data_IF_692666651671
#
_entry.id   IF_692666651671
#
_cell.length_a   1.000
_cell.length_b   1.000
_cell.length_c   1.000
_cell.angle_alpha   90.00
_cell.angle_beta   90.00
_cell.angle_gamma   90.00
#
_symmetry.space_group_name_H-M   'P 1'
#
loop_
_entity.id
_entity.type
_entity.pdbx_description
1 polymer ?
#
# COMPACT_ATOMS: atom_id res chain seq x y z
N UNK A 1 -7.05 28.19 -66.62
CA UNK A 1 -5.98 28.93 -66.35
C UNK A 1 -4.91 28.33 -65.15
N UNK A 2 -3.78 28.01 -65.36
CA UNK A 2 -2.67 28.47 -65.59
C UNK A 2 -1.94 29.27 -64.64
N UNK A 3 -0.53 28.84 -63.76
CA UNK A 3 0.69 28.15 -64.60
C UNK A 3 1.67 27.74 -63.62
N UNK A 4 2.01 26.86 -64.38
CA UNK A 4 3.57 26.07 -63.64
C UNK A 4 3.99 27.08 -63.15
N UNK A 5 5.10 26.37 -62.15
CA UNK A 5 6.98 26.93 -62.31
C UNK A 5 7.19 25.73 -61.54
N UNK A 6 8.68 25.50 -62.29
CA UNK A 6 9.25 24.37 -62.05
C UNK A 6 10.71 25.14 -61.64
N UNK A 7 11.75 24.92 -60.92
CA UNK A 7 12.90 25.58 -60.72
C UNK A 7 13.55 24.57 -60.34
N UNK A 8 14.98 24.27 -61.46
CA UNK A 8 16.11 23.12 -61.32
C UNK A 8 16.98 23.26 -60.58
N UNK A 9 17.65 22.65 -59.75
CA UNK A 9 18.76 21.88 -59.36
C UNK A 9 19.76 22.79 -59.32
N UNK A 10 20.27 22.47 -58.01
CA UNK A 10 22.11 22.74 -58.56
C UNK A 10 23.39 21.24 -57.98
N UNK A 11 23.73 20.72 -58.49
CA UNK A 11 24.86 20.32 -57.93
C UNK A 11 26.22 20.49 -57.36
N UNK A 12 26.69 20.05 -56.05
CA UNK A 12 27.95 20.56 -55.32
C UNK A 12 28.32 19.66 -54.78
N UNK A 13 29.66 19.10 -55.03
CA UNK A 13 30.77 18.19 -55.34
C UNK A 13 31.17 18.43 -53.87
N UNK A 14 31.83 17.24 -52.99
CA UNK A 14 33.11 16.49 -52.84
C UNK A 14 34.07 17.57 -51.78
N UNK A 15 34.43 16.76 -50.73
CA UNK A 15 35.60 16.55 -50.90
C UNK A 15 35.59 15.98 -49.59
N UNK A 16 36.24 14.78 -49.62
CA UNK A 16 36.92 13.80 -48.96
C UNK A 16 38.24 14.76 -48.13
N UNK A 17 38.38 14.55 -46.60
CA UNK A 17 39.32 14.51 -46.01
C UNK A 17 39.75 13.33 -45.28
N UNK A 18 40.28 12.38 -45.71
CA UNK A 18 41.40 11.37 -44.80
C UNK A 18 42.09 12.08 -43.88
N UNK A 19 42.03 11.96 -42.66
CA UNK A 19 42.77 11.69 -41.63
C UNK A 19 43.27 10.56 -40.75
N UNK A 20 44.67 10.80 -41.25
CA UNK A 20 45.07 9.24 -40.48
C UNK A 20 46.22 9.39 -39.71
N UNK A 21 45.63 8.00 -38.86
CA UNK A 21 46.12 7.80 -37.29
C UNK A 21 47.36 8.33 -36.87
N UNK A 22 47.77 8.15 -35.43
CA UNK A 22 48.45 7.03 -34.97
C UNK A 22 47.93 6.30 -33.60
N UNK A 23 48.30 4.74 -33.70
CA UNK A 23 47.83 4.02 -32.91
C UNK A 23 48.85 4.17 -31.73
N UNK A 24 48.72 4.23 -30.73
CA UNK A 24 49.87 4.35 -29.27
C UNK A 24 49.21 3.00 -28.58
N UNK A 25 49.30 1.91 -28.57
CA UNK A 25 49.57 1.19 -27.74
C UNK A 25 49.99 1.43 -26.66
N UNK A 26 49.60 1.43 -25.13
CA UNK A 26 49.96 1.24 -24.02
C UNK A 26 49.17 -0.25 -23.38
N UNK A 27 50.27 -1.06 -22.72
CA UNK A 27 49.51 -2.32 -21.91
C UNK A 27 49.75 -1.77 -20.90
N UNK A 28 48.89 -1.91 -19.30
CA UNK A 28 49.00 -1.81 -18.51
C UNK A 28 48.02 -2.37 -17.12
N UNK A 29 47.54 -2.99 -17.02
CA UNK A 29 46.60 -3.40 -15.44
C UNK A 29 45.18 -4.27 -15.61
N UNK A 30 45.33 -5.35 -15.48
CA UNK A 30 44.16 -5.51 -14.99
C UNK A 30 43.78 -5.19 -13.91
N UNK A 31 42.66 -4.67 -13.67
CA UNK A 31 41.50 -4.46 -12.97
C UNK A 31 40.28 -5.14 -12.83
N UNK A 32 40.00 -6.47 -12.54
CA UNK A 32 38.55 -6.56 -12.14
C UNK A 32 37.87 -5.63 -11.22
N UNK A 33 37.22 -4.97 -11.84
CA UNK A 33 36.01 -4.34 -10.83
C UNK A 33 34.81 -5.02 -11.80
N UNK A 34 33.95 -6.08 -10.94
CA UNK A 34 32.68 -6.00 -11.84
C UNK A 34 31.77 -5.02 -10.67
N UNK A 35 32.09 -3.75 -11.10
CA UNK A 35 30.56 -3.28 -11.05
C UNK A 35 29.42 -3.93 -11.21
N UNK A 36 28.92 -4.89 -10.16
CA UNK A 36 27.64 -5.17 -10.38
C UNK A 36 26.74 -3.53 -10.34
N UNK A 37 26.25 -3.36 -11.39
CA UNK A 37 25.15 -2.03 -11.10
C UNK A 37 24.03 -2.91 -10.13
N UNK A 38 24.39 -2.73 -8.57
CA UNK A 38 23.21 -2.00 -7.56
C UNK A 38 22.65 -1.06 -7.92
N UNK A 39 21.48 -2.06 -8.25
CA UNK A 39 19.97 -0.95 -8.90
C UNK A 39 19.45 -0.05 -7.24
N UNK A 40 19.66 0.96 -7.42
CA UNK A 40 19.73 2.13 -6.40
C UNK A 40 17.94 1.94 -5.89
N UNK A 41 17.09 0.34 -6.00
CA UNK A 41 16.25 0.88 -5.39
C UNK A 41 15.68 -0.25 -4.12
N UNK A 42 17.19 0.22 -3.16
CA UNK A 42 17.24 -0.37 -1.77
C UNK A 42 17.35 0.64 -0.82
N UNK A 43 16.57 1.61 -0.82
CA UNK A 43 16.51 3.42 -0.07
C UNK A 43 14.81 3.01 -0.13
N UNK A 44 13.86 2.18 0.28
CA UNK A 44 13.10 2.10 0.66
C UNK A 44 12.89 2.92 2.72
N UNK A 45 12.32 4.17 2.21
CA UNK A 45 12.42 4.53 4.18
C UNK A 45 11.61 3.60 4.42
N UNK A 46 11.28 3.45 6.09
CA UNK A 46 10.56 2.82 6.98
C UNK A 46 9.14 3.61 7.45
N UNK A 47 9.29 4.73 5.85
CA UNK A 47 7.84 5.65 5.98
C UNK A 47 6.97 5.28 4.60
N UNK A 48 7.09 3.84 4.38
CA UNK A 48 6.07 3.51 3.25
C UNK A 48 4.60 3.63 4.12
N UNK A 49 4.19 4.86 4.39
CA UNK A 49 2.70 5.16 4.53
C UNK A 49 1.90 4.77 2.77
N UNK A 50 1.08 4.58 2.81
CA UNK A 50 0.75 4.16 1.15
C UNK A 50 -0.12 5.75 1.12
N UNK A 51 0.54 6.44 0.05
CA UNK A 51 -0.09 7.55 -0.52
C UNK A 51 -1.37 7.58 -1.65
N UNK A 52 -2.32 7.40 -1.10
CA UNK A 52 -3.48 7.52 -1.57
C UNK A 52 -3.68 9.03 -2.58
N UNK A 53 -3.88 9.00 -3.50
CA UNK A 53 -3.89 10.56 -4.42
C UNK A 53 -5.94 10.24 -4.08
N UNK A 54 -6.52 11.15 -3.77
CA UNK A 54 -7.78 11.11 -3.93
C UNK A 54 -7.88 12.81 -4.47
N UNK A 55 -8.45 12.86 -5.51
CA UNK A 55 -8.75 14.22 -6.34
C UNK A 55 -7.11 15.15 -6.19
N UNK A 56 -7.05 16.08 -5.74
CA UNK A 56 -5.98 16.14 -5.57
C UNK A 56 -5.51 16.70 -4.21
N UNK A 57 -5.57 15.49 -3.35
CA UNK A 57 -5.05 15.66 -1.89
C UNK A 57 -4.42 14.06 -1.91
N UNK A 58 -3.14 14.73 -0.94
CA UNK A 58 -2.32 13.07 -0.80
C UNK A 58 -3.03 12.80 0.56
N UNK A 59 -3.34 11.20 1.37
CA UNK A 59 -3.92 10.71 2.26
C UNK A 59 -2.78 9.82 2.31
N UNK A 60 -2.30 9.58 3.27
CA UNK A 60 -1.09 8.85 4.21
C UNK A 60 -2.37 7.86 5.03
N UNK A 61 -2.59 6.62 4.61
CA UNK A 61 -2.74 5.28 4.92
C UNK A 61 -1.79 4.61 5.48
N UNK A 62 -2.05 3.92 6.82
CA UNK A 62 -1.37 2.50 7.26
C UNK A 62 -1.34 1.76 6.21
N UNK A 63 -0.09 1.33 5.26
CA UNK A 63 0.28 0.08 4.59
C UNK A 63 -0.22 -1.36 5.39
N UNK A 64 -0.56 -2.24 5.01
CA UNK A 64 -0.56 -4.03 5.09
C UNK A 64 1.04 -4.08 5.60
N UNK A 65 2.23 -3.60 4.86
CA UNK A 65 3.12 -3.60 5.11
C UNK A 65 3.53 -3.20 7.14
N UNK A 66 3.34 -1.42 6.61
CA UNK A 66 3.66 -1.31 8.01
C UNK A 66 3.47 -1.95 9.53
N UNK A 67 2.22 -2.42 9.74
CA UNK A 67 1.59 -3.60 10.45
C UNK A 67 2.32 -4.67 10.66
N UNK A 68 2.61 -4.99 9.48
CA UNK A 68 3.20 -6.64 9.24
C UNK A 68 4.72 -6.53 9.99
N UNK A 69 5.48 -4.97 9.83
CA UNK A 69 6.58 -5.06 9.99
C UNK A 69 6.57 -4.88 11.67
N UNK A 70 5.89 -4.01 12.14
CA UNK A 70 5.90 -3.96 13.77
C UNK A 70 5.82 -5.23 14.46
N UNK A 71 4.84 -5.96 13.56
CA UNK A 71 4.56 -7.39 14.70
C UNK A 71 5.80 -8.51 14.42
N UNK A 72 6.69 -8.55 13.33
CA UNK A 72 7.86 -9.18 12.95
C UNK A 72 8.46 -8.44 14.13
N UNK A 73 8.99 -7.49 14.50
CA UNK A 73 9.84 -6.60 15.24
C UNK A 73 9.51 -6.47 16.84
N UNK A 74 8.53 -7.76 17.32
CA UNK A 74 7.94 -7.67 18.34
C UNK A 74 7.88 -9.41 18.56
N UNK A 75 8.16 -9.97 17.62
CA UNK A 75 8.36 -11.53 17.56
C UNK A 75 6.87 -12.00 18.33
N UNK A 76 5.87 -11.59 18.04
CA UNK A 76 4.29 -11.74 18.28
C UNK A 76 4.13 -13.08 17.37
N UNK A 77 3.24 -14.28 18.38
CA UNK A 77 3.52 -15.46 17.49
C UNK A 77 1.60 -15.46 17.20
N UNK A 78 2.19 -16.55 15.70
CA UNK A 78 1.29 -16.82 14.99
C UNK A 78 -0.85 -17.16 15.77
N UNK A 79 -1.80 -16.11 14.83
CA UNK A 79 -3.03 -16.24 15.91
C UNK A 79 -3.72 -16.77 14.65
N UNK A 80 -4.06 -17.52 14.54
CA UNK A 80 -4.89 -18.66 13.24
C UNK A 80 -6.34 -17.58 13.16
N UNK A 81 -6.97 -17.35 14.18
CA UNK A 81 -8.30 -17.01 14.51
C UNK A 81 -8.31 -15.49 14.21
N UNK A 82 -7.35 -14.61 13.62
CA UNK A 82 -7.10 -13.48 13.38
C UNK A 82 -7.82 -13.18 12.20
N UNK A 83 -7.32 -13.85 10.96
CA UNK A 83 -7.25 -14.09 9.65
C UNK A 83 -9.03 -14.14 9.31
N UNK A 84 -9.77 -13.59 8.50
CA UNK A 84 -10.94 -13.84 7.98
C UNK A 84 -10.70 -15.37 7.09
N UNK A 85 -12.46 -16.13 7.51
CA UNK A 85 -12.89 -17.47 6.95
C UNK A 85 -12.51 -17.59 5.55
N UNK A 86 -11.98 -18.37 4.89
CA UNK A 86 -11.58 -18.48 3.20
C UNK A 86 -13.13 -18.49 2.74
N UNK A 87 -13.88 -19.43 3.18
CA UNK A 87 -15.13 -20.10 2.86
C UNK A 87 -16.00 -18.58 2.40
N UNK A 88 -16.09 -17.82 3.22
CA UNK A 88 -17.08 -16.50 3.57
C UNK A 88 -17.12 -16.01 2.03
N UNK A 89 -15.76 -16.06 1.04
CA UNK A 89 -15.79 -15.57 -0.33
C UNK A 89 -17.06 -15.57 -1.08
N UNK A 90 -17.68 -16.91 -0.88
CA UNK A 90 -18.54 -17.65 -1.69
C UNK A 90 -20.00 -16.69 -1.50
N UNK A 91 -20.23 -16.23 -0.57
CA UNK A 91 -21.61 -15.35 -0.05
C UNK A 91 -21.61 -13.97 -0.47
N UNK A 92 -20.07 -13.27 -0.86
CA UNK A 92 -20.49 -12.00 -1.19
C UNK A 92 -21.17 -11.37 -2.19
N UNK A 93 -22.58 -11.26 -2.08
CA UNK A 93 -23.68 -11.11 -3.59
C UNK A 93 -23.27 -9.60 -3.94
N UNK A 94 -22.93 -8.61 -3.56
CA UNK A 94 -22.37 -7.31 -3.75
C UNK A 94 -21.43 -6.73 -4.56
N UNK A 95 -21.03 -6.01 -5.33
CA UNK A 95 -19.89 -5.25 -5.37
C UNK A 95 -19.52 -4.46 -4.29
N UNK A 96 -19.55 -4.29 -3.34
CA UNK A 96 -19.45 -3.01 -2.18
C UNK A 96 -18.70 -4.47 -1.50
N UNK A 97 -19.88 -5.51 -0.86
CA UNK A 97 -19.09 -6.58 -0.56
C UNK A 97 -17.85 -7.07 -0.66
N UNK A 98 -17.46 -7.35 -1.93
CA UNK A 98 -16.63 -7.98 -2.89
C UNK A 98 -15.81 -7.26 -2.61
N UNK A 99 -15.61 -5.75 -3.30
CA UNK A 99 -14.79 -4.71 -2.54
C UNK A 99 -14.10 -4.71 -1.27
N UNK A 100 -15.10 -4.33 -0.45
CA UNK A 100 -14.38 -4.85 0.99
C UNK A 100 -13.45 -6.05 1.51
N UNK A 101 -14.34 -7.14 0.96
CA UNK A 101 -13.85 -8.02 1.49
C UNK A 101 -12.58 -8.27 0.58
N UNK A 102 -12.01 -8.07 -0.48
CA UNK A 102 -11.07 -8.14 -1.54
C UNK A 102 -9.93 -7.29 -0.39
N UNK A 103 -9.82 -6.17 -0.08
CA UNK A 103 -9.03 -5.71 1.16
C UNK A 103 -9.13 -6.13 2.67
N UNK A 104 -9.80 -6.75 2.98
CA UNK A 104 -9.38 -7.73 4.07
C UNK A 104 -8.77 -8.65 3.77
N UNK A 105 -8.89 -9.48 2.43
CA UNK A 105 -8.50 -10.63 2.25
C UNK A 105 -6.80 -10.30 1.73
N UNK A 106 -6.69 -9.34 0.83
CA UNK A 106 -5.21 -8.48 1.21
C UNK A 106 -4.29 -8.42 2.35
N UNK A 107 -4.74 -7.83 3.17
CA UNK A 107 -4.04 -7.55 4.70
C UNK A 107 -3.98 -8.79 5.33
N UNK A 108 -4.53 -10.20 5.20
CA UNK A 108 -5.00 -11.19 5.64
C UNK A 108 -3.74 -12.16 4.90
N UNK A 109 -3.41 -11.96 3.45
CA UNK A 109 -2.16 -12.17 2.60
C UNK A 109 -1.20 -11.95 3.57
N UNK A 110 -1.38 -10.55 3.65
CA UNK A 110 0.19 -10.19 4.15
C UNK A 110 0.12 -10.16 5.56
N UNK A 111 -0.66 -10.51 6.73
CA UNK A 111 -0.53 -11.47 7.51
C UNK A 111 0.34 -12.91 7.71
N UNK A 112 -0.49 -13.62 6.73
CA UNK A 112 -0.29 -14.77 6.83
C UNK A 112 0.89 -14.89 6.22
N UNK A 113 1.46 -14.20 5.25
CA UNK A 113 2.96 -13.96 4.92
C UNK A 113 4.36 -13.55 5.67
N UNK A 114 3.88 -13.22 6.83
CA UNK A 114 4.70 -12.69 7.87
C UNK A 114 5.66 -13.81 8.80
N UNK A 115 4.38 -14.51 9.11
CA UNK A 115 4.71 -16.14 9.64
C UNK A 115 4.46 -17.30 8.78
N UNK A 116 5.31 -17.12 7.90
CA UNK A 116 5.42 -17.97 6.62
C UNK A 116 4.35 -18.95 6.28
N UNK A 117 2.94 -18.83 6.58
CA UNK A 117 2.36 -20.02 6.69
C UNK A 117 1.67 -19.72 5.06
N UNK A 118 2.87 -20.71 4.08
CA UNK A 118 2.88 -20.68 2.50
C UNK A 118 1.32 -21.40 2.08
N UNK A 119 1.19 -22.16 2.88
CA UNK A 119 -0.46 -22.98 1.93
C UNK A 119 -1.39 -22.19 2.18
N UNK A 120 -1.46 -21.12 3.68
CA UNK A 120 -2.61 -20.53 3.77
C UNK A 120 -2.68 -19.20 2.22
N UNK A 121 -1.58 -19.12 2.72
CA UNK A 121 -1.39 -17.50 1.75
C UNK A 121 -1.50 -18.12 -0.17
N UNK A 122 -1.33 -19.27 -0.58
CA UNK A 122 -1.69 -19.80 -1.73
C UNK A 122 -3.02 -19.53 -2.04
N UNK A 123 -4.45 -20.28 -0.93
CA UNK A 123 -5.67 -20.16 -0.66
C UNK A 123 -6.03 -18.87 -0.79
N UNK A 124 -5.64 -17.87 0.30
CA UNK A 124 -5.81 -16.79 -0.13
C UNK A 124 -5.63 -15.64 -1.52
N UNK A 125 -4.67 -16.20 -1.92
CA UNK A 125 -4.04 -15.77 -3.47
C UNK A 125 -5.29 -15.82 -4.30
N UNK A 126 -5.94 -16.96 -4.48
CA UNK A 126 -6.86 -17.71 -5.09
C UNK A 126 -8.20 -16.97 -4.68
N UNK A 127 -8.62 -16.70 -3.54
CA UNK A 127 -9.66 -15.48 -3.28
C UNK A 127 -9.70 -14.76 -3.85
N UNK A 128 -8.23 -14.05 -3.87
CA UNK A 128 -8.33 -12.53 -4.23
C UNK A 128 -8.15 -12.10 -5.63
N UNK A 129 -7.65 -13.43 -6.67
CA UNK A 129 -8.01 -13.50 -7.71
C UNK A 129 -9.63 -13.65 -8.08
N UNK A 130 -10.08 -14.39 -7.49
CA UNK A 130 -11.60 -14.84 -7.86
C UNK A 130 -12.15 -13.62 -7.38
N UNK A 131 -11.93 -12.73 -6.46
CA UNK A 131 -12.56 -11.66 -6.38
C UNK A 131 -12.49 -10.41 -7.37
N UNK A 132 -11.18 -10.71 -7.50
CA UNK A 132 -10.99 -9.14 -8.67
C UNK A 132 -11.91 -9.48 -10.17
N UNK A 133 -11.83 -11.10 -10.41
CA UNK A 133 -12.33 -11.30 -11.79
C UNK A 133 -13.72 -10.99 -11.37
N UNK A 134 -14.29 -11.06 -10.41
CA UNK A 134 -15.80 -11.44 -10.26
C UNK A 134 -16.15 -9.35 -10.30
N UNK A 135 -15.40 -8.24 -9.34
CA UNK A 135 -15.70 -7.16 -9.76
C UNK A 135 -14.60 -6.75 -10.84
N UNK A 136 -14.07 -7.65 -12.37
CA UNK A 136 -13.71 -6.92 -13.53
C UNK A 136 -12.78 -5.98 -13.00
N UNK A 137 -12.10 -6.52 -11.95
CA UNK A 137 -10.83 -5.09 -11.93
C UNK A 137 -9.43 -5.84 -12.33
N UNK A 138 -9.46 -7.22 -12.55
CA UNK A 138 -8.00 -8.52 -13.14
C UNK A 138 -7.30 -7.86 -14.23
N UNK A 139 -7.61 -6.73 -15.13
CA UNK A 139 -6.76 -6.01 -15.58
C UNK A 139 -6.04 -4.97 -15.15
N UNK A 140 -6.36 -4.42 -13.52
CA UNK A 140 -5.32 -3.74 -13.46
C UNK A 140 -4.36 -4.17 -12.36
N UNK A 141 -4.13 -5.57 -12.36
CA UNK A 141 -3.13 -6.55 -12.27
C UNK A 141 -2.24 -6.56 -13.37
N UNK A 142 -0.93 -6.34 -13.25
CA UNK A 142 -0.19 -7.01 -14.12
C UNK A 142 -0.30 -8.35 -14.73
N UNK A 143 0.14 -8.78 -15.53
CA UNK A 143 -0.36 -10.43 -16.29
C UNK A 143 0.57 -10.85 -15.59
N UNK A 144 1.63 -10.83 -15.05
CA UNK A 144 2.57 -11.35 -14.05
C UNK A 144 2.38 -11.08 -12.63
N UNK A 145 1.43 -10.29 -12.39
CA UNK A 145 0.89 -10.10 -10.83
C UNK A 145 0.86 -11.74 -10.15
N UNK A 146 0.05 -12.37 -9.94
CA UNK A 146 -0.41 -13.46 -9.50
C UNK A 146 1.18 -14.51 -9.54
N UNK A 147 1.52 -14.53 -11.18
CA UNK A 147 2.70 -15.49 -10.73
C UNK A 147 4.17 -14.78 -9.89
N UNK A 148 3.44 -13.78 -10.27
CA UNK A 148 5.11 -13.37 -9.03
C UNK A 148 4.73 -13.25 -8.08
N UNK A 149 3.45 -13.18 -7.26
CA UNK A 149 3.49 -13.48 -6.22
C UNK A 149 3.45 -15.16 -5.71
N UNK A 150 2.86 -15.96 -6.80
CA UNK A 150 2.82 -17.18 -6.30
C UNK A 150 4.97 -17.79 -6.38
N UNK A 151 5.85 -17.39 -6.97
CA UNK A 151 6.70 -17.07 -6.96
C UNK A 151 7.88 -16.67 -6.05
N UNK A 152 7.18 -15.85 -5.62
CA UNK A 152 7.85 -15.30 -4.42
C UNK A 152 7.05 -15.50 -3.07
N UNK A 153 6.06 -16.53 -2.42
CA UNK A 153 5.14 -16.64 -1.73
C UNK A 153 6.06 -16.77 -0.39
N UNK A 154 7.18 -17.57 -0.69
CA UNK A 154 8.44 -17.30 0.47
C UNK A 154 9.20 -16.23 0.90
N UNK A 155 9.00 -15.79 0.33
CA UNK A 155 10.10 -13.70 0.12
C UNK A 155 8.53 -12.88 0.85
N UNK A 156 9.09 -12.47 2.19
CA UNK A 156 8.06 -11.62 2.61
C UNK A 156 8.43 -10.31 1.95
N UNK A 157 9.33 -9.93 2.38
CA UNK A 157 9.80 -8.49 1.41
C UNK A 157 9.01 -8.37 0.18
N UNK A 158 9.59 -9.46 -0.75
CA UNK A 158 9.22 -9.29 -2.08
C UNK A 158 7.45 -9.02 -1.77
N UNK A 159 6.66 -9.98 -1.15
CA UNK A 159 4.75 -10.19 -1.17
C UNK A 159 4.90 -8.62 -0.94
N UNK A 160 5.14 -8.42 0.10
CA UNK A 160 4.79 -6.83 0.79
C UNK A 160 4.80 -6.18 -0.47
N UNK A 161 6.13 -5.58 -1.14
CA UNK A 161 6.12 -4.54 -1.94
C UNK A 161 5.42 -4.82 -3.66
N UNK A 162 5.26 -6.73 -3.76
CA UNK A 162 4.37 -6.67 -4.73
C UNK A 162 2.80 -6.59 -4.48
N UNK A 163 2.24 -6.77 -3.40
CA UNK A 163 1.21 -5.96 -2.38
C UNK A 163 0.91 -4.81 -2.74
N UNK A 164 1.82 -4.24 -2.40
CA UNK A 164 1.86 -2.33 -1.86
C UNK A 164 1.82 -2.03 -3.16
N UNK A 165 2.66 -2.95 -4.70
CA UNK A 165 2.58 -2.15 -5.76
C UNK A 165 0.79 -2.36 -6.75
N UNK A 166 0.20 -3.59 -6.37
CA UNK A 166 -0.96 -3.64 -7.06
C UNK A 166 -1.79 -2.80 -6.39
N UNK A 167 -2.31 -2.57 -5.25
CA UNK A 167 -3.09 -1.64 -4.41
C UNK A 167 -2.45 -0.24 -5.12
N UNK A 168 -1.54 0.29 -6.00
CA UNK A 168 -1.58 1.91 -6.72
C UNK A 168 -1.64 1.48 -8.34
N UNK A 169 -1.58 0.31 -8.35
CA UNK A 169 -1.89 -0.25 -9.97
C UNK A 169 -3.57 -0.09 -10.09
N UNK A 170 -4.36 -1.02 -8.76
CA UNK A 170 -5.66 -1.25 -9.40
C UNK A 170 -6.30 0.22 -8.75
N UNK A 171 -5.99 1.33 -7.83
CA UNK A 171 -6.43 2.60 -7.30
C UNK A 171 -6.06 3.30 -8.41
N UNK A 172 -5.07 3.59 -9.47
CA UNK A 172 -4.77 4.27 -11.03
C UNK A 172 -5.93 3.55 -11.84
N UNK A 173 -6.14 2.01 -12.18
CA UNK A 173 -6.87 1.81 -12.84
C UNK A 173 -8.29 2.01 -12.73
N UNK A 174 -8.94 1.80 -11.33
CA UNK A 174 -10.61 2.60 -10.87
C UNK A 174 -10.49 4.09 -11.43
N UNK A 175 -9.59 4.48 -10.67
CA UNK A 175 -9.68 6.31 -10.77
C UNK A 175 -10.39 6.52 -12.45
N UNK A 176 -9.18 5.44 -13.31
CA UNK A 176 -9.13 6.09 -14.96
C UNK A 176 -10.72 5.69 -15.70
N UNK A 177 -10.99 4.10 -15.00
CA UNK A 177 -12.23 4.03 -15.39
C UNK A 177 -13.69 4.49 -14.95
N UNK A 178 -13.70 5.91 -14.28
CA UNK A 178 -14.54 6.30 -13.42
C UNK A 178 -15.33 5.07 -11.99
N UNK A 179 -14.25 4.06 -11.53
CA UNK A 179 -14.85 3.32 -10.39
C UNK A 179 -13.89 3.67 -9.33
N UNK A 180 -13.78 4.85 -8.84
CA UNK A 180 -13.35 5.11 -7.91
C UNK A 180 -14.00 4.59 -6.27
N UNK A 181 -14.81 4.69 -6.33
CA UNK A 181 -16.03 3.83 -5.10
C UNK A 181 -15.47 2.41 -4.87
N UNK A 182 -15.11 1.95 -6.36
CA UNK A 182 -14.72 0.36 -5.78
C UNK A 182 -13.25 -0.05 -5.30
N UNK A 183 -12.14 1.25 -5.68
CA UNK A 183 -10.84 1.58 -4.89
C UNK A 183 -11.17 1.83 -3.87
N UNK A 184 -12.05 3.13 -3.40
CA UNK A 184 -12.32 3.34 -1.79
C UNK A 184 -12.66 2.30 -1.37
N UNK A 185 -13.45 1.30 -1.35
CA UNK A 185 -14.12 0.44 -0.69
C UNK A 185 -12.76 -0.81 -0.65
N UNK A 186 -12.06 -1.16 -1.45
CA UNK A 186 -11.16 -1.84 -0.91
C UNK A 186 -9.84 -1.22 -0.32
N UNK A 187 -9.66 -0.16 0.42
CA UNK A 187 -8.86 0.37 0.97
C UNK A 187 -9.20 0.35 2.24
N UNK A 188 -10.94 0.90 2.31
CA UNK A 188 -11.29 0.43 3.55
C UNK A 188 -11.00 -0.62 4.15
N UNK A 189 -11.58 -2.17 3.19
CA UNK A 189 -11.31 -3.50 3.72
C UNK A 189 -9.74 -3.52 4.49
N UNK A 190 -9.10 -3.38 3.86
CA UNK A 190 -7.72 -3.19 4.08
C UNK A 190 -7.25 -2.17 5.56
N UNK A 191 -8.01 -1.46 5.11
CA UNK A 191 -8.00 -0.38 7.02
C UNK A 191 -8.20 -1.12 7.44
N UNK A 192 -9.49 -1.41 7.84
CA UNK A 192 -10.35 -1.78 9.23
C UNK A 192 -9.58 -3.26 9.14
N UNK A 193 -9.30 -4.02 8.60
CA UNK A 193 -8.53 -5.57 8.73
C UNK A 193 -7.19 -5.20 9.41
N UNK A 194 -6.64 -4.25 9.00
CA UNK A 194 -5.11 -3.71 9.41
C UNK A 194 -5.57 -3.29 11.14
N UNK A 195 -6.46 -2.39 11.37
CA UNK A 195 -6.98 -1.87 13.08
C UNK A 195 -6.87 -2.94 13.31
N UNK A 196 -8.32 -4.05 13.00
CA UNK A 196 -8.55 -5.04 13.77
C UNK A 196 -7.21 -5.85 14.30
N UNK A 197 -6.61 -5.98 13.14
CA UNK A 197 -5.10 -7.60 13.75
C UNK A 197 -4.26 -6.31 14.78
N UNK A 198 -4.00 -5.47 14.69
CA UNK A 198 -3.13 -4.43 15.21
C UNK A 198 -3.75 -4.24 16.66
N UNK A 199 -5.25 -4.37 16.99
CA UNK A 199 -6.15 -3.98 18.17
C UNK A 199 -6.23 -5.72 18.79
N UNK A 200 -6.42 -6.64 18.03
CA UNK A 200 -6.37 -8.11 18.68
C UNK A 200 -5.12 -8.32 19.40
N UNK A 201 -3.66 -7.99 18.97
CA UNK A 201 -2.73 -8.14 18.84
C UNK A 201 -2.43 -7.08 20.24
N UNK A 202 -2.75 -5.36 20.07
CA UNK A 202 -2.30 -4.73 21.32
C UNK A 202 -2.74 -5.39 22.71
N UNK A 203 -4.40 -6.03 22.53
CA UNK A 203 -5.12 -6.16 23.98
C UNK A 203 -4.60 -7.84 24.57
N UNK A 204 -3.83 -8.18 23.37
CA UNK A 204 -2.98 -9.80 23.52
C UNK A 204 -1.61 -9.41 24.52
N UNK A 205 -1.27 -8.07 23.81
CA UNK A 205 0.45 -8.18 24.38
C UNK A 205 0.63 -6.80 25.09
N UNK A 206 -0.73 -5.86 25.05
CA UNK A 206 -0.51 -4.62 25.86
C UNK A 206 0.88 -4.22 25.74
N UNK A 207 1.78 -4.17 24.55
CA UNK A 207 2.90 -3.40 23.62
C UNK A 207 2.45 -1.83 23.69
N UNK A 208 3.33 -0.98 24.29
CA UNK A 208 2.75 0.16 23.92
C UNK A 208 3.34 1.02 22.96
N UNK A 209 4.14 0.43 22.37
CA UNK A 209 4.31 0.47 20.70
C UNK A 209 3.20 0.36 19.32
N UNK A 210 2.62 -0.79 19.59
CA UNK A 210 0.96 -1.48 19.03
C UNK A 210 -0.03 -0.62 19.45
N UNK A 211 -0.35 -0.20 21.32
CA UNK A 211 -0.79 0.17 21.55
C UNK A 211 -1.08 1.88 20.84
N UNK A 212 0.40 2.48 20.81
CA UNK A 212 0.42 3.95 20.02
C UNK A 212 0.61 3.53 18.04
N UNK A 213 0.74 2.92 17.66
CA UNK A 213 0.47 2.73 16.25
C UNK A 213 -1.00 2.52 16.37
N UNK A 214 -1.61 2.32 16.79
CA UNK A 214 -3.73 2.10 16.82
C UNK A 214 -3.64 3.47 17.34
N UNK A 215 -3.22 4.09 18.34
CA UNK A 215 -3.58 5.62 18.62
C UNK A 215 -3.45 6.82 17.36
N UNK A 216 -2.67 6.18 16.71
CA UNK A 216 -2.02 7.18 15.16
C UNK A 216 -2.89 6.99 14.18
N UNK A 217 -3.64 5.96 14.24
CA UNK A 217 -4.88 5.72 12.92
C UNK A 217 -5.94 6.56 13.24
N UNK A 218 -6.30 7.76 13.91
CA UNK A 218 -6.97 8.94 14.15
C UNK A 218 -6.94 9.90 12.48
N UNK A 219 -5.83 10.51 12.08
CA UNK A 219 -5.43 10.76 11.20
C UNK A 219 -6.27 10.08 9.55
N UNK A 220 -5.37 8.86 9.67
CA UNK A 220 -6.12 7.63 8.41
C UNK A 220 -7.40 7.29 8.71
N UNK A 221 -8.12 7.44 9.46
CA UNK A 221 -9.47 7.45 9.94
C UNK A 221 -9.92 8.73 9.16
N UNK A 222 -9.99 9.46 9.74
CA UNK A 222 -10.71 10.99 9.34
C UNK A 222 -10.54 10.90 7.46
N UNK A 223 -9.53 10.11 7.30
CA UNK A 223 -9.09 10.99 5.83
C UNK A 223 -9.79 9.67 4.80
N UNK A 224 -10.14 8.30 5.72
CA UNK A 224 -10.89 7.60 5.21
C UNK A 224 -12.72 7.86 4.76
N UNK A 225 -12.50 8.08 6.04
CA UNK A 225 -14.24 8.75 6.01
C UNK A 225 -14.55 9.91 4.63
N UNK A 226 -13.22 10.35 4.49
CA UNK A 226 -13.40 11.98 2.96
C UNK A 226 -13.37 11.62 2.16
N UNK A 227 -12.54 10.29 2.14
CA UNK A 227 -12.99 9.49 0.71
C UNK A 227 -14.05 8.63 0.37
N UNK A 228 -14.45 7.62 1.29
CA UNK A 228 -15.82 7.58 1.07
C UNK A 228 -17.71 8.57 1.45
N UNK A 229 -16.78 9.68 1.95
CA UNK A 229 -18.41 10.49 2.19
C UNK A 229 -19.09 10.88 0.78
N UNK A 230 -18.26 11.13 -0.52
CA UNK A 230 -19.21 11.22 -1.75
C UNK A 230 -20.06 9.97 -1.88
N UNK A 231 -19.96 9.17 -1.48
CA UNK A 231 -20.67 7.79 -1.55
C UNK A 231 -21.73 7.56 -0.47
N UNK A 232 -22.03 8.12 0.64
CA UNK A 232 -22.95 8.47 1.51
C UNK A 232 -24.21 7.66 1.13
N UNK A 233 -24.51 8.75 -0.10
CA UNK A 233 -25.89 8.36 -0.24
C UNK A 233 -26.35 7.74 -1.65
N UNK A 234 -25.22 6.85 -1.82
CA UNK A 234 -25.47 5.55 -3.04
C UNK A 234 -26.29 4.59 -2.94
N UNK A 235 -25.90 3.56 -1.74
CA UNK A 235 -26.74 2.98 -0.81
C UNK A 235 -26.50 2.83 0.69
N UNK A 236 -27.48 1.70 1.07
CA UNK A 236 -27.78 1.76 2.56
C UNK A 236 -26.37 1.25 2.87
N UNK A 237 -25.80 0.31 2.27
CA UNK A 237 -24.65 -0.54 2.35
C UNK A 237 -23.01 0.43 2.74
N UNK A 238 -23.32 1.84 2.28
CA UNK A 238 -22.60 2.93 2.52
C UNK A 238 -22.38 3.90 3.44
N UNK A 239 -23.90 3.78 3.58
CA UNK A 239 -23.85 4.91 4.34
C UNK A 239 -24.12 4.35 5.66
N UNK A 240 -24.40 2.72 6.40
CA UNK A 240 -24.23 2.09 7.29
C UNK A 240 -22.75 2.09 7.73
N UNK A 241 -21.72 1.75 6.63
CA UNK A 241 -20.27 1.70 6.80
C UNK A 241 -19.21 2.63 7.21
N UNK A 242 -19.83 4.45 6.45
CA UNK A 242 -19.64 5.49 6.80
C UNK A 242 -20.04 5.83 8.60
N UNK A 243 -21.24 5.18 8.57
CA UNK A 243 -21.69 5.91 10.21
C UNK A 243 -21.09 5.22 10.96
N UNK A 244 -20.20 3.69 10.82
CA UNK A 244 -19.70 3.14 11.59
C UNK A 244 -18.30 3.35 11.90
N UNK A 245 -17.77 4.02 10.68
CA UNK A 245 -16.43 4.62 10.85
C UNK A 245 -16.35 5.77 11.50
N UNK A 246 -17.45 6.72 11.53
CA UNK A 246 -17.89 8.20 12.19
C UNK A 246 -17.59 7.92 13.64
N UNK A 247 -18.47 6.53 14.23
CA UNK A 247 -18.66 6.42 15.25
C UNK A 247 -17.52 5.71 15.96
N UNK A 248 -16.26 5.44 15.20
CA UNK A 248 -15.39 4.94 15.80
C UNK A 248 -14.37 6.05 15.98
N UNK A 249 -14.46 7.30 15.05
CA UNK A 249 -13.53 7.94 15.29
C UNK A 249 -13.94 9.04 16.15
N UNK A 250 -15.00 9.06 16.75
CA UNK A 250 -15.27 9.68 17.92
C UNK A 250 -14.83 8.56 19.27
N UNK A 251 -14.37 7.57 19.17
CA UNK A 251 -13.51 7.20 19.94
C UNK A 251 -12.06 7.52 19.97
N UNK A 252 -11.28 7.93 18.83
CA UNK A 252 -9.88 8.66 18.78
C UNK A 252 -9.86 10.19 19.30
N UNK A 253 -11.16 10.89 19.50
CA UNK A 253 -11.10 12.04 20.17
C UNK A 253 -10.35 12.30 21.16
N UNK A 254 -10.57 11.02 22.14
CA UNK A 254 -10.17 10.97 23.53
C UNK A 254 -8.46 10.60 23.76
N UNK A 255 -7.87 9.97 22.49
CA UNK A 255 -6.73 9.50 21.99
C UNK A 255 -5.54 11.32 22.40
N UNK A 256 -4.44 11.29 23.12
CA UNK A 256 -4.29 11.91 23.10
C UNK A 256 -2.80 12.25 22.71
N UNK A 257 -2.25 13.30 21.29
CA UNK A 257 -1.75 13.50 20.43
C UNK A 257 -0.12 14.49 21.70
N UNK A 258 0.44 14.53 21.31
CA UNK A 258 1.71 15.11 21.94
C UNK A 258 3.07 15.78 20.86
N UNK A 259 3.29 17.13 20.29
CA UNK A 259 4.31 16.76 19.48
C UNK A 259 5.26 18.01 20.19
N UNK A 260 6.31 17.66 20.18
CA UNK A 260 8.22 18.35 20.67
C UNK A 260 8.85 18.41 19.62
N UNK A 261 8.75 19.52 19.03
CA UNK A 261 9.67 20.07 18.45
C UNK A 261 10.72 20.45 18.60
N UNK A 262 11.98 19.85 18.28
CA UNK A 262 13.47 19.61 17.95
C UNK A 262 13.68 20.44 16.67
N UNK A 263 14.70 21.21 16.50
CA UNK A 263 15.29 21.76 15.23
C UNK A 263 16.28 20.60 14.84
N UNK A 264 15.47 20.49 13.36
CA UNK A 264 16.22 19.06 12.73
C UNK A 264 17.81 19.69 12.27
N UNK A 265 19.08 18.38 12.13
CA UNK A 265 20.26 18.32 11.86
C UNK A 265 20.44 18.15 10.35
N UNK A 266 20.75 19.53 9.64
CA UNK A 266 21.39 19.58 8.66
C UNK A 266 22.50 19.10 8.62
N UNK A 267 22.74 17.80 7.63
CA UNK A 267 24.18 17.34 6.96
C UNK A 267 24.32 17.66 5.39
N UNK A 268 24.80 18.41 5.22
CA UNK A 268 25.04 19.47 3.79
C UNK A 268 25.96 17.99 2.94
N UNK A 269 27.17 17.44 3.71
CA UNK A 269 27.66 16.99 2.78
C UNK A 269 27.34 15.50 2.21
N UNK A 270 26.49 14.69 3.47
CA UNK A 270 25.62 13.59 2.57
C UNK A 270 24.32 14.40 1.92
N UNK A 271 23.82 15.33 1.88
CA UNK A 271 22.63 15.56 1.65
C UNK A 271 21.27 14.69 2.84
N UNK A 272 21.57 15.08 3.47
CA UNK A 272 20.29 14.20 4.68
C UNK A 272 20.01 15.39 5.85
N UNK A 273 18.57 15.45 6.09
CA UNK A 273 18.69 16.06 7.02
C UNK A 273 17.38 15.26 8.29
N UNK A 274 18.53 15.06 9.42
CA UNK A 274 17.84 14.35 10.73
C UNK A 274 16.70 14.85 11.52
N UNK A 275 15.09 14.64 11.55
CA UNK A 275 14.17 15.26 12.26
C UNK A 275 14.40 14.45 13.30
N UNK A 276 14.41 15.64 14.67
CA UNK A 276 14.30 15.32 16.24
C UNK A 276 13.43 15.49 16.95
N UNK A 277 12.17 16.15 16.15
CA UNK A 277 11.68 16.12 16.43
C UNK A 277 10.49 14.97 17.15
N UNK A 278 10.09 15.13 18.14
CA UNK A 278 8.93 13.73 19.12
C UNK A 278 7.83 13.95 18.71
N UNK A 279 6.74 13.17 18.50
CA UNK A 279 5.41 12.82 18.33
C UNK A 279 5.22 11.60 19.26
N UNK A 280 4.26 12.25 20.01
CA UNK A 280 3.75 10.65 21.27
C UNK A 280 2.37 10.76 21.24
N UNK A 281 2.23 9.25 21.35
CA UNK A 281 0.49 9.48 20.78
C UNK A 281 0.22 8.63 22.92
N UNK A 282 -1.06 9.02 23.34
CA UNK A 282 -1.12 8.53 24.58
C UNK A 282 -2.69 8.29 24.46
N UNK A 283 -2.94 6.58 24.56
CA UNK A 283 -4.26 6.36 24.10
C UNK A 283 -4.42 5.26 25.44
N UNK A 284 -5.31 5.58 26.38
CA UNK A 284 -6.14 4.82 27.57
C UNK A 284 -6.28 3.28 26.96
N UNK A 285 -6.24 2.25 28.68
CA UNK A 285 -6.93 1.08 28.25
C UNK A 285 -8.60 1.15 27.61
N UNK A 286 -9.11 1.65 28.39
CA UNK A 286 -10.41 2.06 27.97
C UNK A 286 -10.54 2.60 26.08
N UNK A 287 -10.02 3.38 25.60
CA UNK A 287 -10.29 3.34 24.38
C UNK A 287 -9.91 2.69 23.85
N UNK A 288 -8.55 1.64 24.07
CA UNK A 288 -8.46 0.34 23.41
C UNK A 288 -9.36 -0.56 23.25
N UNK A 289 -9.67 -0.83 24.66
CA UNK A 289 -11.01 -1.55 24.66
C UNK A 289 -12.05 -1.30 23.59
N UNK A 290 -12.34 0.05 23.69
CA UNK A 290 -14.01 0.53 22.78
C UNK A 290 -13.45 0.56 21.11
N UNK A 291 -12.42 0.89 21.01
CA UNK A 291 -11.66 0.81 19.43
C UNK A 291 -11.42 -0.43 19.29
N UNK A 292 -11.06 -1.19 19.97
CA UNK A 292 -11.02 -2.91 19.67
C UNK A 292 -12.31 -3.46 19.39
N UNK A 293 -13.33 -3.49 20.54
CA UNK A 293 -15.06 -3.59 19.96
C UNK A 293 -16.21 -3.12 18.38
N UNK A 294 -15.24 -2.17 18.57
CA UNK A 294 -16.18 -1.16 17.65
C UNK A 294 -15.57 -1.50 15.94
N UNK A 295 -13.72 -1.92 16.15
CA UNK A 295 -13.74 -2.18 15.20
C UNK A 295 -13.36 -3.61 14.46
N UNK A 296 -14.38 -4.21 15.33
CA UNK A 296 -14.36 -6.00 15.48
C UNK A 296 -15.84 -5.58 14.91
N UNK A 297 -16.99 -4.77 15.38
CA UNK A 297 -18.17 -4.78 14.97
C UNK A 297 -18.14 -4.79 13.66
N UNK A 298 -17.56 -3.71 13.21
CA UNK A 298 -17.15 -3.16 11.90
C UNK A 298 -16.99 -4.20 10.69
N UNK A 299 -15.94 -5.08 11.20
CA UNK A 299 -15.15 -5.59 10.61
C UNK A 299 -16.18 -7.15 10.54
N UNK A 300 -16.88 -7.73 11.37
CA UNK A 300 -18.08 -8.79 11.39
C UNK A 300 -18.86 -8.64 10.77
N UNK A 301 -19.52 -7.40 10.24
CA UNK A 301 -20.68 -6.82 9.33
C UNK A 301 -20.20 -6.76 7.86
N UNK A 302 -18.59 -6.86 7.74
CA UNK A 302 -18.16 -6.89 6.20
C UNK A 302 -18.03 -8.61 5.46
N UNK A 303 -17.67 -9.02 6.70
CA UNK A 303 -17.01 -10.75 6.40
C UNK A 303 -18.16 -11.41 6.67
N UNK A 304 -19.39 -11.21 7.40
CA UNK A 304 -20.90 -11.65 7.92
C UNK A 304 -21.88 -11.49 6.57
#
# INVERSE_FOLDING_TARGET
MSSNRVFKGFYGAIIILIFTLPILSSCGGRSNKDQSAESKEDLLPDTLSMLVKFENSLFPLPSPYQASTLIKKKNIPFDENIVSPIDNYQHFSTAFKKALNLGIYGTDLSYLNIYDRTPESISYLSVIKNLSDQLGISASFDESFFSSVERNINNKDSILVLLSKSYRNTDSYLRVNDRKNIGSLILAGGWVESLYILTRIGKGTNDREIINRIGEQKHPLDNLIEILTPYYYKSQEFSTLIDGLIDLAYEFDGVIYSYSYKEPKIDVDNKIIYINSESRVVMSEYHLETVSKKIEAIRNQIIG
#
